data_IF_639957486051
#
_entry.id   IF_639957486051
#
_cell.length_a   1.000
_cell.length_b   1.000
_cell.length_c   1.000
_cell.angle_alpha   90.00
_cell.angle_beta   90.00
_cell.angle_gamma   90.00
#
_symmetry.space_group_name_H-M   'P 1'
#
loop_
_entity.id
_entity.type
_entity.pdbx_description
1 polymer ?
#
# COMPACT_ATOMS: atom_id res chain seq x y z
N UNK A 1 16.91 -14.62 38.12
CA UNK A 1 16.00 -13.90 38.95
C UNK A 1 14.53 -12.98 37.87
N UNK A 2 15.27 -12.06 37.18
CA UNK A 2 14.75 -11.15 36.18
C UNK A 2 14.08 -12.29 35.01
N UNK A 3 15.11 -12.78 34.55
CA UNK A 3 14.71 -13.73 33.75
C UNK A 3 13.04 -14.74 33.81
N UNK A 4 13.05 -14.84 35.30
CA UNK A 4 11.82 -15.35 35.64
C UNK A 4 10.46 -14.89 35.94
N UNK A 5 10.59 -13.83 35.95
CA UNK A 5 9.07 -12.71 36.51
C UNK A 5 9.03 -12.39 35.10
N UNK A 6 9.86 -12.12 33.82
CA UNK A 6 9.17 -12.29 32.87
C UNK A 6 8.43 -13.13 32.01
N UNK A 7 8.60 -14.03 32.10
CA UNK A 7 7.60 -15.39 31.70
C UNK A 7 6.22 -15.40 32.62
N UNK A 8 5.63 -15.00 33.42
CA UNK A 8 4.29 -14.31 33.89
C UNK A 8 3.81 -13.03 33.36
N UNK A 9 4.44 -12.39 32.95
CA UNK A 9 4.15 -10.63 33.33
C UNK A 9 3.32 -10.89 31.90
N UNK A 10 2.24 -9.77 31.56
CA UNK A 10 1.62 -9.34 30.08
C UNK A 10 2.34 -9.06 29.30
N UNK A 11 2.64 -9.36 27.84
CA UNK A 11 3.02 -8.70 26.70
C UNK A 11 3.35 -7.32 26.60
N UNK A 12 2.52 -6.50 27.25
CA UNK A 12 2.40 -5.28 27.23
C UNK A 12 4.04 -4.40 28.06
N UNK A 13 4.77 -5.71 29.01
CA UNK A 13 5.69 -5.11 30.27
C UNK A 13 6.62 -5.75 29.85
N UNK A 14 7.02 -6.84 28.39
CA UNK A 14 7.99 -7.48 27.75
C UNK A 14 8.72 -6.39 26.60
N UNK A 15 9.80 -6.75 26.89
CA UNK A 15 10.62 -6.56 25.82
C UNK A 15 10.56 -7.49 24.42
N UNK A 16 11.09 -7.15 23.12
CA UNK A 16 9.81 -7.77 21.90
C UNK A 16 10.86 -9.07 21.89
N UNK A 17 12.36 -9.07 22.38
CA UNK A 17 13.17 -10.29 22.14
C UNK A 17 12.42 -11.57 23.72
N UNK A 18 11.88 -10.91 24.27
CA UNK A 18 11.11 -11.93 25.37
C UNK A 18 10.21 -12.69 24.99
N UNK A 19 9.00 -11.98 23.75
CA UNK A 19 7.82 -12.26 23.74
C UNK A 19 7.69 -13.71 23.09
N UNK A 20 6.96 -14.74 23.93
CA UNK A 20 6.55 -16.10 23.56
C UNK A 20 5.81 -16.31 22.44
N UNK A 21 5.37 -17.84 22.42
CA UNK A 21 4.28 -17.50 21.21
C UNK A 21 3.04 -17.42 22.04
N UNK A 22 3.16 -18.11 23.17
CA UNK A 22 1.78 -17.50 24.34
C UNK A 22 1.22 -15.78 24.02
N UNK A 23 2.39 -15.27 24.34
CA UNK A 23 2.28 -13.53 24.85
C UNK A 23 1.94 -12.79 22.76
N UNK A 24 2.48 -13.92 21.77
CA UNK A 24 1.45 -13.29 20.70
C UNK A 24 0.08 -14.28 20.57
N UNK A 25 -0.12 -14.38 21.03
CA UNK A 25 -1.55 -15.40 20.75
C UNK A 25 -2.69 -14.50 22.00
N UNK A 26 -2.12 -13.91 22.80
CA UNK A 26 -2.75 -13.09 24.42
C UNK A 26 -2.87 -11.75 23.48
N UNK A 27 -1.87 -11.62 22.35
CA UNK A 27 -1.58 -10.02 22.13
C UNK A 27 -2.35 -10.09 20.94
N UNK A 28 -3.22 -10.93 19.91
CA UNK A 28 -3.86 -11.57 18.66
C UNK A 28 -5.13 -11.19 19.93
N UNK A 29 -5.27 -11.68 20.44
CA UNK A 29 -6.71 -11.65 20.89
C UNK A 29 -7.47 -10.35 21.17
N UNK A 30 -6.60 -9.91 22.98
CA UNK A 30 -6.78 -8.37 23.03
C UNK A 30 -6.98 -7.28 21.73
N UNK A 31 -6.76 -7.80 20.46
CA UNK A 31 -6.75 -6.55 19.22
C UNK A 31 -7.54 -7.45 18.59
N UNK A 32 -8.04 -8.24 18.79
CA UNK A 32 -9.27 -9.41 18.04
C UNK A 32 -8.53 -9.78 16.50
N UNK A 33 -6.83 -9.98 16.72
CA UNK A 33 -6.27 -9.68 14.96
C UNK A 33 -6.24 -11.65 14.74
N UNK A 34 -6.96 -12.12 13.33
CA UNK A 34 -6.98 -13.26 12.87
C UNK A 34 -6.53 -13.48 11.65
N UNK A 35 -5.23 -14.14 11.66
CA UNK A 35 -4.57 -14.62 10.28
C UNK A 35 -5.40 -15.84 9.72
N UNK A 36 -5.33 -15.78 8.41
CA UNK A 36 -5.71 -16.90 7.30
C UNK A 36 -4.53 -16.85 6.43
N UNK A 37 -3.85 -18.50 6.31
CA UNK A 37 -2.42 -18.43 5.17
C UNK A 37 -1.73 -18.85 6.28
N UNK A 38 -0.25 -18.91 5.47
CA UNK A 38 0.67 -19.86 6.02
C UNK A 38 1.67 -18.67 7.55
N UNK A 39 2.04 -19.32 7.99
CA UNK A 39 2.82 -18.26 8.60
C UNK A 39 3.16 -16.98 8.39
N UNK A 40 2.37 -15.94 9.06
CA UNK A 40 2.46 -14.85 8.69
C UNK A 40 3.26 -13.74 9.40
N UNK A 41 3.83 -12.88 9.27
CA UNK A 41 4.45 -11.60 9.72
C UNK A 41 4.06 -11.23 11.53
N UNK A 42 4.59 -11.43 12.78
CA UNK A 42 4.13 -10.89 14.01
C UNK A 42 3.54 -9.66 13.49
N UNK A 43 2.43 -9.71 14.25
CA UNK A 43 2.25 -7.81 14.79
C UNK A 43 2.78 -7.08 15.22
N UNK A 44 2.95 -5.54 14.63
CA UNK A 44 3.81 -4.50 16.01
C UNK A 44 2.98 -4.32 16.35
N UNK A 45 4.34 -4.28 18.00
CA UNK A 45 3.62 -3.96 19.15
C UNK A 45 3.19 -2.28 19.14
N UNK A 46 4.55 -1.81 18.78
CA UNK A 46 5.01 -0.69 18.27
C UNK A 46 4.99 0.25 17.22
N UNK A 47 5.63 1.25 16.86
CA UNK A 47 5.54 1.99 15.35
C UNK A 47 7.25 1.21 15.06
N UNK A 48 7.67 1.29 16.34
CA UNK A 48 9.57 1.17 16.15
C UNK A 48 9.81 0.36 15.98
N UNK A 49 9.04 -0.76 16.27
CA UNK A 49 9.10 -2.32 15.45
C UNK A 49 9.27 -2.37 14.05
N UNK A 50 8.25 -1.27 13.27
CA UNK A 50 8.43 -1.45 12.06
C UNK A 50 9.74 -1.14 11.02
N UNK A 51 10.70 -0.43 11.78
CA UNK A 51 12.20 -0.09 11.65
C UNK A 51 11.78 0.69 10.24
N UNK A 52 10.84 1.38 10.19
CA UNK A 52 10.56 2.53 9.56
C UNK A 52 11.67 3.29 9.13
N UNK A 53 11.99 3.86 7.62
CA UNK A 53 12.61 5.32 7.09
C UNK A 53 12.19 6.48 8.38
N UNK A 54 13.12 7.31 9.08
CA UNK A 54 12.64 8.30 9.71
C UNK A 54 11.67 9.21 9.43
N UNK A 55 11.83 9.28 7.92
CA UNK A 55 10.72 10.26 7.32
C UNK A 55 9.51 9.72 7.52
N UNK A 56 9.12 8.77 7.42
CA UNK A 56 8.06 7.91 7.29
C UNK A 56 7.35 7.82 9.05
N UNK A 57 8.33 8.02 10.00
CA UNK A 57 8.21 7.67 11.45
C UNK A 57 7.67 9.04 11.85
N UNK A 58 8.43 9.80 11.22
CA UNK A 58 7.95 11.14 11.69
C UNK A 58 6.42 11.38 11.15
N UNK A 59 6.53 11.31 10.07
CA UNK A 59 5.21 11.65 8.79
C UNK A 59 4.08 10.90 9.85
N UNK A 60 4.07 9.75 10.52
CA UNK A 60 3.38 9.41 11.18
C UNK A 60 2.61 9.42 12.49
N UNK A 61 4.31 10.49 13.18
CA UNK A 61 3.72 10.01 14.36
C UNK A 61 3.41 11.84 15.31
N UNK A 62 4.76 12.87 14.44
CA UNK A 62 3.97 14.06 14.20
C UNK A 62 3.17 14.54 13.53
N UNK A 63 3.08 14.29 12.02
CA UNK A 63 2.65 14.70 10.93
C UNK A 63 0.88 14.23 10.95
N UNK A 64 0.98 13.58 11.49
CA UNK A 64 -0.46 12.41 11.58
C UNK A 64 -1.20 12.33 13.02
N UNK A 65 0.27 12.29 13.55
CA UNK A 65 -0.44 12.25 15.23
C UNK A 65 -0.70 10.86 15.63
N UNK A 66 -0.32 10.07 14.85
CA UNK A 66 -0.86 8.18 15.26
C UNK A 66 0.04 7.91 16.35
N UNK A 67 -0.20 7.93 17.67
CA UNK A 67 0.46 7.59 18.66
C UNK A 67 0.53 6.12 18.94
N UNK A 68 -0.19 5.43 18.48
CA UNK A 68 -0.45 3.51 18.44
C UNK A 68 -1.00 3.37 17.10
N UNK A 69 -0.11 2.05 17.02
CA UNK A 69 -1.12 1.37 15.89
C UNK A 69 -2.34 0.66 16.04
N UNK A 70 -3.49 1.03 15.16
CA UNK A 70 -4.52 0.25 15.30
C UNK A 70 -4.48 -1.29 15.03
N UNK A 71 -5.37 -2.42 15.11
CA UNK A 71 -5.12 -3.96 14.83
C UNK A 71 -4.75 -4.31 13.80
N UNK A 72 -5.51 -3.31 12.62
CA UNK A 72 -5.89 -3.96 10.63
C UNK A 72 -3.99 -3.65 11.02
N UNK A 73 -3.69 -2.03 11.37
CA UNK A 73 -2.27 -1.48 11.27
C UNK A 73 -0.99 -2.42 11.52
N UNK A 74 -1.03 -2.47 12.77
CA UNK A 74 -0.05 -3.94 13.73
C UNK A 74 0.06 -5.23 12.89
N UNK A 75 -1.45 -5.69 12.13
CA UNK A 75 -1.30 -6.54 11.60
C UNK A 75 -0.65 -6.85 9.99
N UNK A 76 -1.00 -5.78 9.32
CA UNK A 76 -0.84 -5.82 7.68
C UNK A 76 -0.02 -4.94 7.50
N UNK A 77 0.78 -4.19 8.72
CA UNK A 77 2.03 -3.46 8.15
C UNK A 77 3.53 -4.19 8.26
N UNK A 78 3.52 -4.88 9.22
CA UNK A 78 4.44 -6.26 9.17
C UNK A 78 4.63 -7.03 7.46
N UNK A 79 3.26 -7.67 7.21
CA UNK A 79 3.22 -8.46 6.19
C UNK A 79 3.23 -7.47 4.66
N UNK A 80 3.03 -6.34 4.84
CA UNK A 80 3.26 -5.02 3.71
C UNK A 80 5.02 -5.11 3.42
N UNK A 81 5.46 -5.14 4.60
CA UNK A 81 6.62 -4.55 4.30
C UNK A 81 7.78 -5.68 4.06
N UNK A 82 7.01 -7.14 4.05
CA UNK A 82 7.67 -8.24 3.37
C UNK A 82 7.08 -8.50 2.04
N UNK A 83 6.44 -7.39 1.15
CA UNK A 83 6.18 -7.59 0.15
C UNK A 83 5.46 -8.74 0.17
N UNK A 84 4.54 -9.09 0.74
CA UNK A 84 3.25 -10.17 0.48
C UNK A 84 2.17 -9.67 0.72
N UNK A 85 1.26 -10.26 -0.64
CA UNK A 85 -0.19 -9.99 -0.66
C UNK A 85 -1.03 -9.93 0.79
N UNK A 86 -1.70 -9.24 0.53
CA UNK A 86 -2.74 -9.16 1.86
C UNK A 86 -3.79 -8.85 1.24
N UNK A 87 -5.07 -9.49 1.99
CA UNK A 87 -6.83 -9.58 2.09
C UNK A 87 -6.98 -9.05 3.33
N UNK A 88 -7.34 -8.14 3.41
CA UNK A 88 -7.80 -7.16 5.28
C UNK A 88 -9.42 -6.49 5.06
N UNK A 89 -9.58 -7.53 5.92
CA UNK A 89 -11.08 -7.28 6.53
C UNK A 89 -11.02 -6.64 7.96
N UNK A 90 -11.68 -5.73 7.68
CA UNK A 90 -11.86 -4.36 8.90
C UNK A 90 -13.24 -3.13 8.48
N UNK A 91 -13.50 -2.86 9.47
CA UNK A 91 -14.85 -1.69 9.46
C UNK A 91 -14.14 -0.42 9.03
N UNK A 92 -14.68 0.43 8.27
CA UNK A 92 -14.45 1.84 8.01
C UNK A 92 -13.81 2.60 9.25
N UNK A 93 -13.05 3.30 9.06
CA UNK A 93 -12.18 4.02 10.56
C UNK A 93 -11.70 3.06 11.52
N UNK A 94 -11.35 2.12 10.62
CA UNK A 94 -10.26 1.06 11.28
C UNK A 94 -8.84 1.64 11.54
N UNK A 95 -8.57 2.44 10.15
CA UNK A 95 -7.15 2.97 10.24
C UNK A 95 -6.76 2.05 8.96
N UNK A 96 -7.21 1.50 7.65
CA UNK A 96 -6.62 0.86 6.97
C UNK A 96 -6.02 1.43 6.04
N UNK A 97 -6.11 2.91 5.78
CA UNK A 97 -5.75 3.60 4.92
C UNK A 97 -4.29 3.81 5.45
N UNK A 98 -3.84 4.24 6.47
CA UNK A 98 -2.30 4.06 6.97
C UNK A 98 -1.83 2.63 6.74
N UNK A 99 -2.84 1.57 6.95
CA UNK A 99 -2.16 0.22 7.27
C UNK A 99 -1.61 -0.25 5.79
N UNK A 100 -2.08 -0.03 4.31
CA UNK A 100 -1.79 -0.05 3.44
C UNK A 100 -0.66 1.24 2.69
N UNK A 101 -1.03 2.36 2.79
CA UNK A 101 0.11 3.22 2.84
C UNK A 101 1.36 3.30 3.14
N UNK A 102 1.78 2.83 4.58
CA UNK A 102 3.36 3.06 5.65
C UNK A 102 4.18 1.99 4.87
N UNK A 103 3.49 0.97 4.28
CA UNK A 103 4.22 -0.10 3.74
C UNK A 103 4.51 0.36 2.01
N UNK A 104 3.59 1.24 1.34
CA UNK A 104 3.82 1.48 0.14
C UNK A 104 4.73 2.98 0.40
N UNK A 105 5.01 3.56 0.87
CA UNK A 105 5.64 4.78 1.33
C UNK A 105 7.03 4.45 1.48
N UNK A 106 7.18 3.35 2.46
CA UNK A 106 8.27 2.97 2.52
C UNK A 106 9.14 2.09 1.67
N UNK A 107 8.17 1.21 0.73
CA UNK A 107 9.29 1.00 -1.17
C UNK A 107 9.41 2.07 -1.46
N UNK A 108 8.53 2.84 -1.94
CA UNK A 108 8.89 4.29 -2.88
C UNK A 108 10.01 4.78 -2.00
N UNK A 109 10.22 4.60 -0.72
CA UNK A 109 11.31 5.24 -0.39
C UNK A 109 12.46 4.71 -0.15
N UNK A 110 12.67 3.38 -0.70
CA UNK A 110 14.10 2.08 -0.75
C UNK A 110 14.19 2.52 -2.43
N UNK A 111 13.21 2.92 -3.08
CA UNK A 111 13.78 2.77 -4.77
C UNK A 111 14.46 4.17 -4.93
N UNK A 112 15.58 3.95 -6.06
CA UNK A 112 16.56 4.73 -5.93
C UNK A 112 16.24 6.03 -6.53
N UNK A 113 16.83 7.14 -6.28
CA UNK A 113 16.32 8.33 -6.87
C UNK A 113 15.54 8.66 -8.02
N UNK A 114 16.70 8.35 -8.90
CA UNK A 114 16.96 8.61 -10.50
C UNK A 114 15.14 7.65 -10.79
N UNK A 115 14.85 6.50 -10.37
CA UNK A 115 13.75 5.36 -10.17
C UNK A 115 12.94 6.96 -10.05
N UNK A 116 12.82 6.79 -8.64
CA UNK A 116 11.57 8.08 -8.33
C UNK A 116 10.97 8.62 -9.29
N UNK A 117 12.05 9.72 -9.56
CA UNK A 117 12.03 11.04 -10.34
C UNK A 117 11.41 10.60 -11.71
N UNK A 118 11.21 9.45 -12.20
CA UNK A 118 11.06 9.21 -13.71
C UNK A 118 9.39 8.37 -13.86
N UNK A 119 8.36 9.36 -12.73
CA UNK A 119 7.03 9.17 -12.39
C UNK A 119 6.08 10.02 -13.72
N UNK A 120 6.75 10.60 -14.13
CA UNK A 120 6.49 11.93 -15.53
C UNK A 120 6.38 10.76 -16.86
N UNK A 121 6.78 9.89 -17.21
CA UNK A 121 7.49 9.06 -18.34
C UNK A 121 6.87 7.84 -17.68
N UNK A 122 7.13 7.20 -16.58
CA UNK A 122 6.63 5.68 -16.50
C UNK A 122 5.53 5.48 -15.27
N UNK A 123 5.18 6.33 -14.94
CA UNK A 123 3.47 6.63 -14.19
C UNK A 123 3.96 6.49 -12.31
N UNK A 124 3.14 6.45 -11.74
CA UNK A 124 3.31 6.18 -10.62
C UNK A 124 3.75 5.01 -9.98
N UNK A 125 4.34 4.32 -8.72
CA UNK A 125 4.70 3.47 -8.17
C UNK A 125 3.55 3.10 -7.07
N UNK A 126 2.46 3.80 -6.67
CA UNK A 126 1.21 2.62 -6.00
C UNK A 126 0.09 3.27 -6.86
N UNK A 127 -1.01 2.79 -7.00
CA UNK A 127 -2.07 2.77 -7.16
C UNK A 127 -3.29 1.99 -6.68
N UNK A 128 -3.98 3.11 -6.11
CA UNK A 128 -5.13 3.08 -4.72
C UNK A 128 -6.82 2.84 -6.11
N UNK A 129 -7.17 1.97 -5.68
CA UNK A 129 -8.75 1.90 -6.08
C UNK A 129 -9.44 2.29 -5.07
N UNK A 130 -10.67 2.96 -5.18
CA UNK A 130 -11.56 3.15 -4.20
C UNK A 130 -12.84 3.46 -5.05
N UNK A 131 -14.08 2.69 -4.64
CA UNK A 131 -15.68 2.82 -5.35
C UNK A 131 -16.29 4.00 -5.46
N UNK A 132 -15.57 5.17 -4.52
CA UNK A 132 -16.77 6.49 -4.53
C UNK A 132 -15.72 7.40 -4.52
N UNK A 133 -15.85 8.48 -4.89
CA UNK A 133 -14.89 9.73 -5.49
C UNK A 133 -14.50 10.34 -4.06
N UNK A 134 -15.51 10.58 -3.04
CA UNK A 134 -15.24 10.45 -1.35
C UNK A 134 -14.41 10.11 -0.65
N UNK A 135 -14.41 8.91 -1.06
CA UNK A 135 -13.62 7.91 -0.24
C UNK A 135 -11.97 8.32 -0.66
N UNK A 136 -12.07 8.18 -2.70
CA UNK A 136 -10.71 8.52 -2.97
C UNK A 136 -10.37 9.79 -2.61
N UNK A 137 -11.01 10.86 -2.61
CA UNK A 137 -10.59 11.92 -1.89
C UNK A 137 -10.19 11.93 -0.95
N UNK A 138 -11.04 11.38 0.08
CA UNK A 138 -10.66 11.08 2.02
C UNK A 138 -8.86 10.71 2.07
N UNK A 139 -8.38 9.00 0.98
CA UNK A 139 -7.42 8.91 1.05
C UNK A 139 -6.32 9.54 0.50
N UNK A 140 -6.71 10.39 -0.67
CA UNK A 140 -5.52 10.89 -1.37
C UNK A 140 -5.46 12.14 0.03
N UNK A 141 -6.21 12.91 0.75
CA UNK A 141 -5.71 13.67 1.50
C UNK A 141 -4.68 13.03 2.69
N UNK A 142 -5.13 11.87 3.11
CA UNK A 142 -4.32 11.17 4.01
C UNK A 142 -3.11 10.69 3.53
N UNK A 143 -2.82 9.96 2.10
CA UNK A 143 -1.84 9.58 1.52
C UNK A 143 -0.83 11.07 1.51
N UNK A 144 -1.43 12.16 1.25
CA UNK A 144 -0.60 13.75 1.12
C UNK A 144 0.08 13.54 2.50
N UNK A 145 -0.92 13.65 3.74
CA UNK A 145 -0.05 14.00 5.14
C UNK A 145 0.93 13.30 4.89
N UNK A 146 1.08 11.91 5.21
CA UNK A 146 2.37 10.85 5.12
C UNK A 146 3.52 11.03 4.30
N UNK A 147 3.04 11.21 2.75
CA UNK A 147 3.98 11.63 1.90
C UNK A 147 5.14 12.60 1.64
N UNK A 148 4.15 13.64 2.79
CA UNK A 148 4.91 14.79 2.61
C UNK A 148 6.04 15.19 3.02
N UNK A 149 6.82 14.73 3.86
CA UNK A 149 8.33 14.41 4.53
C UNK A 149 9.06 13.95 3.24
N UNK A 150 8.58 12.56 2.35
CA UNK A 150 9.39 11.96 1.98
C UNK A 150 9.57 12.93 0.16
N UNK A 151 8.78 14.19 -0.18
CA UNK A 151 8.99 14.84 -1.11
C UNK A 151 8.02 14.20 -2.31
N UNK A 152 7.08 13.02 -1.57
CA UNK A 152 6.08 12.14 -2.69
C UNK A 152 4.93 12.83 -2.62
N UNK A 153 4.21 12.70 -3.81
CA UNK A 153 3.15 13.53 -4.90
C UNK A 153 2.31 12.31 -4.43
N UNK A 154 1.08 12.56 -4.33
CA UNK A 154 -0.29 12.11 -4.35
C UNK A 154 -1.51 12.83 -5.21
N UNK A 155 -2.02 12.56 -5.75
CA UNK A 155 -3.00 12.75 -6.35
C UNK A 155 -4.64 12.20 -6.53
N UNK A 156 -5.82 12.84 -6.45
CA UNK A 156 -6.83 11.68 -6.65
C UNK A 156 -7.41 12.07 -7.98
N UNK A 157 -7.76 10.61 -8.70
CA UNK A 157 -8.45 10.91 -10.04
C UNK A 157 -9.97 10.29 -10.30
N UNK A 158 -10.87 11.11 -10.07
CA UNK A 158 -12.32 11.13 -10.27
C UNK A 158 -13.17 11.57 -10.41
N UNK A 159 -14.45 11.35 -10.88
CA UNK A 159 -15.56 11.71 -11.50
C UNK A 159 -16.24 13.23 -11.17
N UNK A 160 -16.35 13.90 -11.99
CA UNK A 160 -17.01 15.71 -11.57
C UNK A 160 -16.03 16.44 -10.55
N UNK A 161 -14.67 16.00 -11.12
CA UNK A 161 -13.65 17.41 -11.13
C UNK A 161 -12.98 17.23 -12.64
N UNK A 162 -12.55 18.45 -12.51
CA UNK A 162 -12.11 19.15 -14.21
C UNK A 162 -10.78 17.78 -14.59
N UNK A 163 -10.87 17.63 -15.83
CA UNK A 163 -10.59 16.41 -16.42
C UNK A 163 -8.97 16.83 -16.89
N UNK A 164 -9.01 18.21 -16.88
CA UNK A 164 -8.11 19.34 -17.74
C UNK A 164 -6.64 19.09 -16.38
N UNK A 165 -7.24 19.37 -15.31
CA UNK A 165 -6.70 19.91 -13.98
C UNK A 165 -5.54 18.58 -13.16
N UNK A 166 -7.00 17.40 -13.41
CA UNK A 166 -5.98 15.91 -13.28
C UNK A 166 -4.78 15.22 -13.84
N UNK A 167 -5.12 15.61 -15.28
CA UNK A 167 -4.67 15.21 -16.56
C UNK A 167 -2.93 16.27 -16.10
N UNK A 168 -3.12 17.58 -16.16
CA UNK A 168 -2.03 18.08 -15.79
C UNK A 168 -1.46 17.74 -14.68
N UNK A 169 -1.81 17.28 -13.41
CA UNK A 169 -1.09 16.95 -11.97
C UNK A 169 -0.61 15.76 -12.64
N UNK A 170 -0.82 14.75 -13.26
CA UNK A 170 -0.54 13.49 -13.68
C UNK A 170 0.51 13.35 -14.57
N UNK A 171 0.58 14.63 -15.60
CA UNK A 171 1.84 14.46 -16.76
C UNK A 171 2.78 15.32 -16.04
N UNK A 172 2.65 15.77 -14.94
CA UNK A 172 3.96 16.74 -13.92
C UNK A 172 4.95 15.47 -13.39
N UNK A 173 4.14 14.05 -12.82
CA UNK A 173 4.72 13.18 -12.72
C UNK A 173 4.34 13.17 -10.80
N UNK A 174 3.24 12.08 -11.11
CA UNK A 174 2.72 11.52 -9.54
C UNK A 174 3.31 10.47 -8.81
N UNK A 175 3.60 10.37 -8.04
CA UNK A 175 3.81 9.27 -7.07
C UNK A 175 2.77 8.18 -6.61
N UNK A 176 1.81 8.48 -6.29
CA UNK A 176 0.74 7.68 -6.19
C UNK A 176 -0.57 8.14 -6.94
N UNK A 177 -1.30 7.42 -7.41
CA UNK A 177 -2.95 7.99 -7.88
C UNK A 177 -3.69 6.96 -7.15
N UNK A 178 -4.67 8.06 -6.29
CA UNK A 178 -5.87 7.10 -6.01
C UNK A 178 -7.17 7.55 -6.73
N UNK A 179 -7.93 6.73 -6.88
CA UNK A 179 -8.71 6.78 -8.04
C UNK A 179 -9.91 6.15 -7.92
N UNK A 180 -11.20 5.97 -8.85
CA UNK A 180 -12.54 5.70 -9.21
C UNK A 180 -12.41 4.73 -10.65
N UNK A 181 -12.76 3.42 -10.48
CA UNK A 181 -12.39 2.38 -11.61
C UNK A 181 -12.47 3.38 -12.61
N UNK A 182 -13.72 3.87 -13.10
CA UNK A 182 -13.60 4.40 -14.40
C UNK A 182 -12.82 5.65 -14.80
N UNK A 183 -12.72 6.74 -13.91
CA UNK A 183 -12.15 7.82 -14.73
C UNK A 183 -10.81 7.25 -14.28
N UNK A 184 -10.07 6.01 -13.55
CA UNK A 184 -9.16 5.36 -14.06
C UNK A 184 -8.97 4.95 -15.46
N UNK A 185 -10.06 4.80 -15.92
CA UNK A 185 -10.16 3.89 -17.64
C UNK A 185 -9.63 5.17 -18.41
N UNK A 186 -10.51 6.04 -18.00
CA UNK A 186 -10.65 7.22 -18.94
C UNK A 186 -9.40 7.70 -19.52
N UNK A 187 -8.63 7.68 -17.92
CA UNK A 187 -7.40 8.40 -18.02
C UNK A 187 -6.36 7.53 -18.59
N UNK A 188 -5.97 6.04 -18.53
CA UNK A 188 -5.86 5.18 -19.13
C UNK A 188 -5.48 5.22 -20.79
N UNK A 189 -6.84 5.16 -21.30
CA UNK A 189 -7.28 5.26 -22.87
C UNK A 189 -7.01 6.49 -23.52
N UNK A 190 -6.84 7.33 -23.01
CA UNK A 190 -6.71 8.92 -23.29
C UNK A 190 -4.67 9.04 -23.41
N UNK A 191 -4.52 8.00 -22.51
CA UNK A 191 -3.21 8.18 -22.71
C UNK A 191 -2.71 9.25 -21.36
N UNK A 192 -3.26 9.63 -20.59
CA UNK A 192 -2.68 10.87 -19.57
C UNK A 192 -2.20 10.48 -18.44
N UNK A 193 -2.53 9.06 -18.19
CA UNK A 193 -2.36 8.14 -17.25
C UNK A 193 -1.32 6.37 -17.39
N UNK A 194 -0.14 6.87 -17.26
CA UNK A 194 0.38 5.45 -18.01
C UNK A 194 0.90 4.82 -16.51
N UNK A 195 0.84 2.77 -16.02
CA UNK A 195 1.32 2.52 -15.03
C UNK A 195 2.88 1.21 -15.07
N UNK A 196 3.14 2.20 -16.03
CA UNK A 196 4.47 0.54 -16.63
C UNK A 196 5.43 0.44 -15.44
N UNK A 197 5.56 1.41 -14.02
CA UNK A 197 6.52 1.46 -13.12
C UNK A 197 5.64 1.11 -11.95
N UNK A 198 3.79 0.31 -11.87
CA UNK A 198 3.05 0.37 -10.90
C UNK A 198 3.27 -1.00 -10.30
N UNK A 199 3.48 -0.63 -9.05
CA UNK A 199 3.97 -2.09 -8.57
C UNK A 199 3.52 -2.37 -6.77
N UNK A 200 2.47 -0.95 -6.47
CA UNK A 200 1.94 -1.69 -5.36
C UNK A 200 0.25 -0.94 -5.71
N UNK A 201 -0.41 -1.78 -5.72
CA UNK A 201 -1.68 -2.01 -5.33
C UNK A 201 -2.48 -2.17 -4.49
N UNK A 202 -4.14 -1.57 -4.53
CA UNK A 202 -4.42 -1.32 -3.12
C UNK A 202 -6.52 -1.73 -3.72
N UNK A 203 -6.80 -2.41 -3.89
CA UNK A 203 -8.56 -2.18 -4.03
C UNK A 203 -8.85 -1.79 -2.42
N UNK A 204 -9.68 -0.97 -2.38
CA UNK A 204 -10.49 -0.52 -0.76
C UNK A 204 -11.81 -0.53 -1.14
N UNK A 205 -12.77 -1.28 0.07
CA UNK A 205 -13.87 -1.57 -0.54
C UNK A 205 -14.32 -2.21 -1.60
N UNK A 206 -13.36 -3.62 -2.17
CA UNK A 206 -13.61 -4.33 -3.32
C UNK A 206 -15.19 -4.89 -3.01
N UNK A 207 -15.58 -5.66 -2.51
CA UNK A 207 -17.01 -6.10 -2.34
C UNK A 207 -17.76 -5.00 -2.83
N UNK A 208 -17.72 -3.55 -2.27
CA UNK A 208 -18.34 -2.23 -3.11
C UNK A 208 -18.06 -2.32 -4.20
N UNK A 209 -17.47 -2.08 -4.83
CA UNK A 209 -17.38 -2.07 -6.42
C UNK A 209 -17.43 -3.24 -6.70
N UNK A 210 -17.31 -4.76 -6.53
CA UNK A 210 -18.78 -5.58 -6.95
C UNK A 210 -19.78 -5.19 -7.09
N UNK A 211 -20.43 -5.05 -6.33
CA UNK A 211 -21.72 -4.66 -5.92
C UNK A 211 -22.31 -2.95 -6.56
N UNK A 212 -21.31 -2.56 -6.97
CA UNK A 212 -21.82 -1.12 -7.87
C UNK A 212 -21.62 -1.80 -9.11
N UNK A 213 -20.91 -2.74 -9.66
CA UNK A 213 -20.48 -3.39 -11.08
C UNK A 213 -19.48 -3.18 -11.79
N UNK A 214 -18.33 -2.70 -11.01
CA UNK A 214 -16.77 -2.11 -11.36
C UNK A 214 -16.31 -3.30 -11.51
N UNK A 215 -16.40 -4.38 -11.59
CA UNK A 215 -15.60 -5.34 -11.77
C UNK A 215 -14.74 -5.73 -13.23
N UNK A 216 -15.51 -5.36 -14.38
CA UNK A 216 -15.00 -5.09 -15.85
C UNK A 216 -14.25 -3.84 -15.33
N UNK A 217 -14.09 -2.88 -14.96
CA UNK A 217 -13.75 -1.72 -14.97
C UNK A 217 -11.90 -2.44 -14.56
N UNK A 218 -12.53 -3.06 -13.00
CA UNK A 218 -11.12 -2.67 -11.83
C UNK A 218 -10.29 -3.91 -13.08
N UNK A 219 -10.61 -5.27 -13.81
CA UNK A 219 -9.88 -6.10 -14.21
C UNK A 219 -9.14 -4.92 -15.59
N UNK A 220 -9.93 -4.51 -17.07
CA UNK A 220 -9.01 -3.29 -17.36
C UNK A 220 -7.96 -2.59 -17.32
N UNK A 221 -8.12 -1.83 -15.58
CA UNK A 221 -6.82 -1.28 -15.19
C UNK A 221 -6.06 -1.90 -14.72
N UNK A 222 -6.54 -3.64 -14.42
CA UNK A 222 -5.50 -4.56 -13.97
C UNK A 222 -4.46 -4.98 -15.11
N UNK A 223 -5.48 -4.57 -16.19
CA UNK A 223 -4.26 -5.81 -17.01
C UNK A 223 -3.65 -4.63 -18.17
N UNK A 224 -3.76 -3.24 -17.68
CA UNK A 224 -2.18 -1.93 -18.07
C UNK A 224 -1.08 -2.00 -16.73
N UNK A 225 -1.81 -3.24 -16.01
CA UNK A 225 -0.26 -2.77 -14.79
C UNK A 225 0.88 -3.58 -15.98
N UNK A 226 2.04 -4.11 -14.82
CA UNK A 226 3.10 -5.15 -15.33
C UNK A 226 3.23 -5.91 -14.81
N UNK A 227 2.98 -7.12 -15.51
CA UNK A 227 2.38 -8.32 -15.22
C UNK A 227 1.32 -8.55 -15.39
N UNK A 228 0.34 -7.85 -15.95
CA UNK A 228 -1.36 -8.26 -16.15
C UNK A 228 -1.29 -9.51 -16.98
N UNK A 229 -2.48 -9.98 -16.92
CA UNK A 229 -2.54 -11.41 -17.83
C UNK A 229 -2.29 -11.54 -19.25
N UNK A 230 -1.53 -10.37 -19.92
CA UNK A 230 -1.40 -10.25 -21.11
C UNK A 230 -0.04 -10.23 -21.54
N UNK A 231 0.93 -10.98 -20.36
CA UNK A 231 1.99 -10.83 -20.62
C UNK A 231 3.00 -12.31 -20.48
N UNK A 232 1.85 -13.19 -21.69
CA UNK A 232 2.98 -14.24 -22.01
C UNK A 232 3.06 -13.75 -23.09
N UNK A 233 4.71 -13.34 -23.95
CA UNK A 233 4.53 -13.12 -25.54
C UNK A 233 5.92 -12.55 -25.17
N UNK A 234 6.79 -12.96 -24.75
CA UNK A 234 8.63 -12.48 -25.39
C UNK A 234 8.96 -13.92 -25.22
N UNK A 235 8.67 -15.10 -25.45
CA UNK A 235 9.65 -15.83 -26.32
C UNK A 235 10.58 -15.62 -27.48
N UNK A 236 11.31 -15.00 -27.36
CA UNK A 236 12.27 -15.14 -28.68
C UNK A 236 13.38 -15.96 -28.45
N UNK A 237 13.25 -16.97 -28.47
CA UNK A 237 14.14 -18.46 -28.88
C UNK A 237 15.70 -17.51 -29.81
N UNK A 238 16.65 -17.72 -29.31
CA UNK A 238 17.65 -17.66 -30.27
C UNK A 238 18.79 -18.54 -30.37
N UNK A 239 18.90 -19.71 -30.51
CA UNK A 239 19.49 -20.67 -30.69
C UNK A 239 20.49 -19.91 -31.98
N UNK A 240 21.73 -19.99 -31.53
CA UNK A 240 22.66 -19.54 -32.45
C UNK A 240 24.41 -20.15 -32.59
N UNK A 241 24.65 -21.28 -33.14
CA UNK A 241 25.29 -21.89 -33.23
C UNK A 241 26.72 -21.51 -33.92
N UNK A 242 28.06 -21.36 -33.52
CA UNK A 242 29.39 -21.23 -34.20
C UNK A 242 30.56 -21.28 -33.05
N UNK A 243 31.23 -21.93 -33.13
CA UNK A 243 31.77 -22.97 -34.46
C UNK A 243 33.32 -21.64 -34.29
N UNK A 244 34.15 -22.34 -34.27
CA UNK A 244 35.86 -21.40 -34.34
C UNK A 244 36.37 -21.88 -32.68
#
# INVERSE_FOLDING_TARGET
>A
MERDVARGSHWSEKPLEAMTERDWRIFQEDFDIRYRGGRAALPLRRWEEAKLPPEVMDAITIDCGYKEPTPIQRAAIPIGLIQRDIVGIAETGSGKTAAFLIPMLAYIASVPLTQRMSVATNGPFGLVMAPTRELAIQIEVEAARLSKRLGLSCVAVVGGQDMQRQSSAVERGVHIVVGTPGRLIDMLEHSFLVLNQCSWLVLDEADRMIDMGFEPQVRQVLDRMPGGAGGEGGGGGGGGSGGG
#
